data_IF_011682142411
#
_entry.id   IF_011682142411
#
_cell.length_a   1.000
_cell.length_b   1.000
_cell.length_c   1.000
_cell.angle_alpha   90.00
_cell.angle_beta   90.00
_cell.angle_gamma   90.00
#
_symmetry.space_group_name_H-M   'P 1'
#
loop_
_entity.id
_entity.type
_entity.pdbx_description
1 polymer ?
#
# COMPACT_ATOMS: atom_id res chain seq x y z
N UNK A 1 1.96 -0.39 -28.13
CA UNK A 1 1.99 0.93 -28.55
C UNK A 1 1.75 1.49 -26.71
N UNK A 2 2.73 1.85 -25.99
CA UNK A 2 3.27 2.55 -25.11
C UNK A 2 2.74 4.17 -25.15
N UNK A 3 1.87 4.49 -24.49
CA UNK A 3 1.19 6.08 -24.43
C UNK A 3 2.24 6.50 -23.55
N UNK A 4 2.99 7.65 -24.53
CA UNK A 4 4.10 8.61 -23.94
C UNK A 4 2.95 9.63 -22.76
N UNK A 5 3.31 9.85 -21.41
CA UNK A 5 2.76 10.91 -20.63
C UNK A 5 3.45 12.01 -20.69
N UNK A 6 2.95 12.63 -21.30
CA UNK A 6 2.80 14.24 -21.53
C UNK A 6 3.40 14.52 -20.29
N UNK A 7 4.51 15.88 -20.23
CA UNK A 7 5.39 16.42 -19.47
C UNK A 7 4.02 17.76 -19.14
N UNK A 8 3.51 18.28 -19.15
CA UNK A 8 2.55 19.48 -19.85
C UNK A 8 1.53 19.17 -17.78
N UNK A 9 2.55 20.27 -17.20
CA UNK A 9 1.43 20.78 -16.00
C UNK A 9 0.68 20.09 -15.27
N UNK A 10 1.64 19.58 -14.07
CA UNK A 10 0.82 18.87 -12.50
C UNK A 10 0.31 19.95 -11.75
N UNK A 11 -0.73 19.91 -12.29
CA UNK A 11 -1.94 20.70 -11.21
C UNK A 11 -1.87 19.73 -10.21
N UNK A 12 -0.83 20.10 -9.16
CA UNK A 12 -1.01 18.97 -8.27
C UNK A 12 -2.03 19.30 -7.32
N UNK A 13 -3.67 18.13 -7.34
CA UNK A 13 -4.80 18.36 -6.96
C UNK A 13 -4.33 18.76 -5.51
N UNK A 14 -5.48 19.12 -5.16
CA UNK A 14 -5.73 19.36 -3.30
C UNK A 14 -5.05 17.94 -2.98
N UNK A 15 -6.14 16.74 -3.52
CA UNK A 15 -5.68 15.43 -2.76
C UNK A 15 -3.62 15.16 -2.71
N UNK A 16 -3.62 15.47 -4.19
CA UNK A 16 -2.05 15.57 -3.98
C UNK A 16 -0.94 16.05 -3.12
N UNK A 17 -1.62 17.81 -3.29
CA UNK A 17 -0.90 18.32 -2.28
C UNK A 17 -0.70 17.64 -1.12
N UNK A 18 -1.99 17.43 -0.31
CA UNK A 18 -1.94 16.94 0.98
C UNK A 18 -1.72 15.69 1.03
N UNK A 19 -1.47 14.31 0.07
CA UNK A 19 -0.74 13.31 0.45
C UNK A 19 0.76 13.87 0.41
N UNK A 20 1.28 14.87 -0.27
CA UNK A 20 2.73 15.56 -0.13
C UNK A 20 3.34 15.46 1.13
N UNK A 21 1.86 16.46 1.88
CA UNK A 21 2.17 16.71 3.09
C UNK A 21 2.22 15.89 4.26
N UNK A 22 1.41 14.91 3.93
CA UNK A 22 1.34 13.46 4.98
C UNK A 22 2.85 13.06 4.75
N UNK A 23 3.41 12.85 3.86
CA UNK A 23 4.86 12.36 3.48
C UNK A 23 5.96 13.10 3.71
N UNK A 24 5.53 14.18 4.25
CA UNK A 24 6.67 15.25 4.29
C UNK A 24 6.71 15.99 6.02
N UNK A 25 6.03 15.46 6.87
CA UNK A 25 6.06 15.80 8.01
C UNK A 25 6.43 14.54 9.28
N UNK A 26 8.04 13.93 8.70
CA UNK A 26 8.05 13.12 9.66
C UNK A 26 8.32 11.96 8.98
N UNK A 27 8.84 11.31 8.20
CA UNK A 27 9.52 9.91 8.03
C UNK A 27 8.47 8.35 8.53
N UNK A 28 6.85 8.86 7.99
CA UNK A 28 5.94 7.86 7.97
C UNK A 28 5.50 7.17 6.90
N UNK A 29 6.80 6.91 5.70
CA UNK A 29 6.60 6.20 5.19
C UNK A 29 6.45 4.70 4.94
N UNK A 30 5.94 4.31 6.50
CA UNK A 30 5.59 2.74 7.22
C UNK A 30 4.17 2.61 6.84
N UNK A 31 3.65 3.83 6.81
CA UNK A 31 2.16 3.55 6.17
C UNK A 31 1.60 3.81 4.96
N UNK A 32 2.54 4.13 4.08
CA UNK A 32 2.33 4.97 2.78
C UNK A 32 2.92 2.98 1.50
N UNK A 33 1.88 3.16 0.54
CA UNK A 33 1.68 2.03 -0.29
C UNK A 33 3.43 1.44 -0.45
N UNK A 34 3.30 0.61 0.14
CA UNK A 34 4.32 -0.53 -0.31
C UNK A 34 4.47 -1.22 -2.10
N UNK A 35 3.41 -2.25 -1.61
CA UNK A 35 3.61 -3.17 -2.75
C UNK A 35 1.53 -3.29 -3.03
N UNK A 36 2.00 -3.95 -3.43
CA UNK A 36 0.37 -4.97 -3.76
C UNK A 36 0.06 -6.38 -4.30
N UNK A 37 -0.63 -7.16 -3.48
CA UNK A 37 -1.19 -8.42 -3.64
C UNK A 37 -2.30 -8.69 -4.45
N UNK A 38 -1.91 -9.91 -5.49
CA UNK A 38 -3.28 -10.31 -6.03
C UNK A 38 -4.13 -11.22 -5.65
N UNK A 39 -4.95 -10.82 -5.21
CA UNK A 39 -6.10 -12.23 -4.71
C UNK A 39 -6.49 -13.25 -5.98
N UNK A 40 -6.65 -14.33 -5.79
CA UNK A 40 -6.85 -15.82 -6.32
C UNK A 40 -7.84 -14.95 -7.53
N UNK A 41 -9.04 -14.39 -6.92
CA UNK A 41 -9.81 -13.58 -8.34
C UNK A 41 -9.38 -12.52 -9.16
N UNK A 42 -8.06 -12.35 -8.84
CA UNK A 42 -7.49 -10.96 -9.43
C UNK A 42 -7.61 -9.97 -9.29
N UNK A 43 -8.08 -9.33 -7.65
CA UNK A 43 -8.42 -7.92 -6.84
C UNK A 43 -7.12 -8.40 -6.18
N UNK A 44 -6.88 -6.83 -6.25
CA UNK A 44 -5.78 -5.74 -6.17
C UNK A 44 -5.76 -5.61 -4.93
N UNK A 45 -4.75 -6.19 -3.78
CA UNK A 45 -4.79 -5.22 -2.08
C UNK A 45 -2.99 -4.44 -1.93
N UNK A 46 -3.60 -3.36 -1.86
CA UNK A 46 -2.47 -2.62 -1.94
C UNK A 46 -2.28 -2.32 -0.41
N UNK A 47 -0.74 -3.09 -0.12
CA UNK A 47 -0.20 -2.72 1.28
C UNK A 47 0.64 -2.31 1.76
N UNK A 48 1.08 -1.54 3.27
CA UNK A 48 2.02 -0.83 3.17
C UNK A 48 3.51 -1.53 3.81
N UNK A 49 4.32 -0.24 4.64
CA UNK A 49 5.68 -1.10 4.28
C UNK A 49 5.87 -1.95 5.74
N UNK A 50 4.58 -1.85 6.41
CA UNK A 50 4.75 -2.93 7.28
C UNK A 50 3.51 -4.15 6.72
N UNK A 51 3.61 -4.89 5.77
CA UNK A 51 2.88 -5.61 5.07
C UNK A 51 1.37 -5.51 5.76
N UNK A 52 0.67 -4.10 5.71
CA UNK A 52 -0.86 -3.70 5.96
C UNK A 52 -1.30 -3.90 5.19
N UNK A 53 -2.36 -4.65 4.67
CA UNK A 53 -3.55 -4.10 3.42
C UNK A 53 -4.12 -2.65 3.97
N UNK A 54 -4.11 -1.91 2.85
CA UNK A 54 -4.66 -0.54 2.82
C UNK A 54 -5.93 -0.29 2.80
N UNK A 55 -5.86 -0.73 1.10
CA UNK A 55 -7.04 -1.01 0.25
C UNK A 55 -7.02 -2.19 -0.85
N UNK A 56 -8.12 -2.60 -1.23
CA UNK A 56 -8.70 -3.76 -2.00
C UNK A 56 -9.43 -2.90 -3.25
N UNK A 57 -8.80 -3.31 -4.53
CA UNK A 57 -8.78 -2.50 -5.71
C UNK A 57 -9.87 -3.60 -6.85
N UNK A 58 -11.40 -3.97 -6.82
CA UNK A 58 -11.50 -4.69 -7.67
C UNK A 58 -12.05 -4.34 -9.18
N UNK A 59 -12.60 -5.02 -10.04
CA UNK A 59 -12.57 -4.76 -11.53
C UNK A 59 -13.59 -3.61 -11.29
N UNK A 60 -12.85 -2.31 -12.80
CA UNK A 60 -13.86 -1.00 -12.67
C UNK A 60 -13.08 -0.13 -11.62
N UNK A 61 -12.39 -0.08 -10.97
CA UNK A 61 -11.74 0.73 -10.04
C UNK A 61 -12.35 0.61 -8.91
N UNK A 62 -13.00 -0.06 -8.62
CA UNK A 62 -13.63 0.10 -7.00
C UNK A 62 -12.74 -0.02 -6.07
N UNK A 63 -12.66 0.33 -4.99
CA UNK A 63 -11.82 0.94 -4.05
C UNK A 63 -12.44 0.95 -2.68
N UNK A 64 -12.15 -0.34 -1.97
CA UNK A 64 -12.63 -0.57 -0.78
C UNK A 64 -11.40 -0.53 0.39
N UNK A 65 -11.52 0.07 1.70
CA UNK A 65 -10.54 0.09 2.64
C UNK A 65 -10.48 -1.36 3.30
N UNK A 66 -9.80 -1.79 3.31
CA UNK A 66 -9.38 -3.02 4.38
C UNK A 66 -8.70 -2.85 5.57
N UNK A 67 -9.13 -3.29 6.72
CA UNK A 67 -8.51 -3.50 8.00
C UNK A 67 -7.14 -4.07 7.84
N UNK A 68 -6.20 -3.11 8.88
CA UNK A 68 -5.08 -3.16 8.67
C UNK A 68 -4.36 -4.60 9.13
N UNK A 69 -5.10 -5.43 10.01
CA UNK A 69 -4.88 -6.79 10.83
C UNK A 69 -5.64 -7.69 9.94
N UNK A 70 -6.80 -7.37 8.70
CA UNK A 70 -7.38 -8.81 8.09
C UNK A 70 -5.93 -9.87 7.14
N UNK A 71 -6.08 -10.70 7.01
CA UNK A 71 -5.11 -11.82 6.34
C UNK A 71 -6.16 -11.74 4.92
N UNK A 72 -5.23 -11.58 4.17
CA UNK A 72 -5.32 -11.27 2.83
C UNK A 72 -4.51 -12.69 2.11
N UNK A 73 -5.58 -13.54 1.14
CA UNK A 73 -5.03 -14.88 0.66
C UNK A 73 -4.53 -14.52 -1.03
N UNK A 74 -3.05 -14.47 -1.08
CA UNK A 74 -2.87 -13.37 -2.50
C UNK A 74 -2.19 -14.99 -3.55
N UNK A 75 -2.01 -15.18 -4.46
CA UNK A 75 -1.30 -15.62 -5.31
C UNK A 75 -0.01 -14.91 -5.49
N UNK A 76 0.50 -13.73 -5.56
CA UNK A 76 1.38 -12.88 -6.45
C UNK A 76 1.27 -11.58 -5.38
N UNK A 77 2.60 -11.31 -5.85
CA UNK A 77 2.97 -9.84 -4.93
C UNK A 77 3.88 -9.34 -6.05
N UNK A 78 3.88 -7.99 -5.63
CA UNK A 78 5.09 -6.81 -6.37
C UNK A 78 5.07 -5.83 -5.44
N UNK A 79 6.51 -5.15 -5.76
CA UNK A 79 6.99 -4.01 -4.78
C UNK A 79 6.51 -2.83 -5.73
N UNK A 80 6.12 -1.20 -5.58
CA UNK A 80 6.19 -0.13 -5.77
C UNK A 80 7.63 0.40 -5.86
N UNK A 81 8.51 0.31 -5.33
CA UNK A 81 9.15 0.60 -4.90
C UNK A 81 10.48 -0.57 -3.45
N UNK A 82 11.57 -0.51 -4.59
CA UNK A 82 12.73 -1.38 -3.09
C UNK A 82 12.94 -0.50 -1.44
N UNK A 83 13.55 -1.36 -0.60
CA UNK A 83 14.09 -0.86 0.25
C UNK A 83 15.28 -0.06 0.56
N UNK A 84 15.73 0.13 -0.71
CA UNK A 84 16.99 1.25 -1.07
C UNK A 84 16.70 2.43 -1.44
N UNK A 85 15.28 2.69 -2.07
CA UNK A 85 14.65 3.87 -2.49
C UNK A 85 13.97 4.49 -1.16
N UNK A 86 14.16 4.62 -0.46
CA UNK A 86 13.61 4.93 0.47
C UNK A 86 13.00 6.47 0.18
N UNK A 87 11.45 6.89 0.24
CA UNK A 87 10.80 8.00 -0.23
C UNK A 87 10.80 9.53 -0.16
N UNK A 88 12.28 9.49 1.13
CA UNK A 88 12.94 10.97 1.82
C UNK A 88 13.96 11.20 -0.06
N UNK A 89 14.55 9.81 -0.38
CA UNK A 89 15.99 10.08 -0.56
C UNK A 89 15.71 9.92 -2.35
N UNK A 90 14.80 9.62 -2.86
CA UNK A 90 13.80 9.60 -4.17
C UNK A 90 13.15 10.16 -4.50
N UNK A 91 12.60 11.63 -5.25
CA UNK A 91 11.96 11.87 -6.22
C UNK A 91 10.88 11.37 -6.79
N UNK A 92 11.17 10.20 -7.94
CA UNK A 92 10.56 9.42 -8.36
C UNK A 92 9.40 8.27 -7.45
N UNK A 93 10.25 7.98 -6.55
CA UNK A 93 9.32 7.20 -5.10
C UNK A 93 8.41 7.58 -4.84
N UNK A 94 9.02 9.52 -4.58
CA UNK A 94 7.94 10.72 -3.98
C UNK A 94 6.36 9.88 -4.81
N UNK A 95 6.72 10.79 -6.09
CA UNK A 95 5.52 11.00 -6.92
C UNK A 95 4.67 9.66 -7.58
N UNK A 96 5.36 8.50 -7.69
CA UNK A 96 4.90 7.25 -7.75
C UNK A 96 3.62 6.63 -6.66
N UNK A 97 4.43 7.29 -4.99
CA UNK A 97 3.35 6.92 -3.92
C UNK A 97 2.56 7.67 -4.02
N UNK A 98 2.08 9.14 -4.59
CA UNK A 98 1.77 10.45 -4.31
C UNK A 98 0.29 9.87 -5.52
N UNK A 99 1.15 9.38 -6.80
CA UNK A 99 0.17 9.20 -8.26
C UNK A 99 -0.76 8.17 -7.37
N UNK A 100 -0.17 6.75 -6.94
CA UNK A 100 -0.88 6.05 -6.66
C UNK A 100 -2.43 6.48 -4.84
N UNK A 101 -1.63 7.55 -4.00
CA UNK A 101 -2.31 7.94 -2.81
C UNK A 101 -3.83 8.74 -3.67
N UNK A 102 -3.35 9.58 -4.90
CA UNK A 102 -4.57 10.31 -5.47
C UNK A 102 -5.11 9.59 -6.49
N UNK A 103 -4.68 8.60 -7.48
CA UNK A 103 -5.46 7.89 -8.03
C UNK A 103 -6.73 6.29 -7.47
N UNK A 104 -6.09 6.11 -6.26
CA UNK A 104 -6.82 5.70 -5.45
C UNK A 104 -7.83 6.22 -3.91
N UNK A 105 -7.74 7.41 -4.09
CA UNK A 105 -8.22 8.21 -3.08
C UNK A 105 -7.81 8.46 -1.74
N UNK A 106 -6.59 7.73 -1.38
CA UNK A 106 -6.18 6.73 0.00
C UNK A 106 -5.93 8.12 0.94
N UNK A 107 -6.02 9.48 0.82
CA UNK A 107 -5.92 10.23 1.50
C UNK A 107 -6.25 10.53 2.95
N UNK A 108 -7.56 9.87 2.65
CA UNK A 108 -8.27 9.96 4.66
C UNK A 108 -8.08 8.85 5.09
N UNK A 109 -7.35 8.08 4.69
CA UNK A 109 -6.85 6.73 5.10
C UNK A 109 -5.75 6.72 5.59
N UNK A 110 -5.09 7.39 4.96
CA UNK A 110 -3.20 7.68 5.19
C UNK A 110 -3.27 8.63 6.80
N UNK A 111 -3.93 9.48 6.49
CA UNK A 111 -4.23 10.27 7.67
C UNK A 111 -4.87 9.38 9.08
N UNK A 112 -6.20 8.49 9.08
CA UNK A 112 -6.74 8.15 9.85
C UNK A 112 -5.48 6.97 10.80
N UNK A 113 -5.17 5.87 9.61
CA UNK A 113 -3.61 5.49 9.62
C UNK A 113 -1.96 6.15 10.91
N UNK A 114 -2.33 7.50 9.98
CA UNK A 114 -1.11 8.49 10.98
C UNK A 114 -1.49 8.43 12.53
N UNK A 115 -2.57 8.78 12.60
CA UNK A 115 -3.52 9.13 13.56
C UNK A 115 -3.31 8.08 14.89
N UNK A 116 -3.73 6.85 14.07
CA UNK A 116 -3.48 5.53 14.85
C UNK A 116 -1.88 5.31 15.19
N UNK A 117 -0.72 5.57 14.22
CA UNK A 117 0.45 4.76 14.50
C UNK A 117 0.94 5.86 15.31
N UNK A 118 0.58 7.13 15.63
CA UNK A 118 0.52 7.95 16.45
C UNK A 118 0.62 8.23 18.39
N UNK A 119 -0.56 7.22 17.96
CA UNK A 119 -1.59 6.60 19.30
C UNK A 119 -1.51 5.25 19.91
N UNK A 120 0.15 4.60 18.92
CA UNK A 120 0.34 3.09 18.99
C UNK A 120 -0.77 2.06 19.27
N UNK A 121 -2.00 2.46 18.25
CA UNK A 121 -3.10 1.64 17.89
C UNK A 121 -2.98 0.71 16.59
N UNK A 122 -2.58 1.38 15.95
CA UNK A 122 -2.31 0.75 14.24
C UNK A 122 -1.61 -0.86 14.63
N UNK A 123 -2.27 -1.57 14.27
CA UNK A 123 -1.81 -2.94 14.69
C UNK A 123 -0.86 -3.57 14.06
N UNK A 124 0.30 -4.51 14.44
CA UNK A 124 1.27 -4.90 13.50
C UNK A 124 0.93 -5.74 12.67
N UNK A 125 0.74 -6.05 11.60
CA UNK A 125 0.48 -6.85 10.01
C UNK A 125 0.58 -8.35 10.75
N UNK A 126 -0.61 -8.95 10.86
CA UNK A 126 -1.12 -10.47 11.58
C UNK A 126 0.08 -11.33 11.58
N UNK A 127 0.83 -11.83 12.60
CA UNK A 127 1.13 -13.26 12.41
C UNK A 127 0.68 -14.13 11.55
N UNK A 128 1.11 -14.41 10.73
CA UNK A 128 0.28 -15.47 10.16
C UNK A 128 -0.73 -16.43 11.31
N UNK A 129 -1.89 -16.65 11.11
CA UNK A 129 -2.81 -17.59 11.62
C UNK A 129 -2.28 -18.95 12.00
N UNK A 130 -2.31 -18.85 13.33
CA UNK A 130 -1.81 -20.09 13.83
C UNK A 130 -2.41 -21.52 13.07
N UNK A 131 -3.15 -21.33 12.56
CA UNK A 131 -4.28 -22.62 12.01
C UNK A 131 -3.58 -22.59 10.50
N UNK A 132 -2.82 -21.87 9.57
CA UNK A 132 -2.21 -21.64 8.66
C UNK A 132 -0.55 -22.15 8.52
N UNK A 133 -0.09 -22.50 9.99
CA UNK A 133 0.88 -22.90 10.18
C UNK A 133 1.78 -24.44 9.40
N UNK A 134 0.84 -25.34 9.81
CA UNK A 134 0.53 -26.70 9.70
C UNK A 134 0.48 -27.27 8.33
N UNK A 135 0.25 -26.59 7.18
CA UNK A 135 -0.12 -27.21 5.70
C UNK A 135 1.13 -27.34 5.25
N UNK A 136 2.50 -27.06 5.35
CA UNK A 136 3.31 -26.60 4.91
C UNK A 136 4.42 -27.71 4.92
N UNK A 137 4.23 -28.46 6.24
CA UNK A 137 5.01 -29.68 6.95
C UNK A 137 4.89 -30.56 6.59
N UNK A 138 3.47 -31.09 6.07
CA UNK A 138 3.10 -32.41 5.63
C UNK A 138 3.61 -32.36 3.66
N UNK A 139 3.53 -31.41 3.40
CA UNK A 139 3.86 -31.35 2.00
C UNK A 139 5.53 -31.63 2.04
N UNK A 140 6.58 -32.06 2.79
CA UNK A 140 8.00 -32.24 2.01
C UNK A 140 8.21 -33.96 2.83
N UNK A 141 6.90 -34.70 3.67
CA UNK A 141 7.31 -35.87 3.83
C UNK A 141 6.67 -36.78 3.02
N UNK A 142 6.23 -36.61 1.82
CA UNK A 142 5.40 -37.38 1.12
C UNK A 142 6.04 -37.07 -0.55
#
# INVERSE_FOLDING_TARGET
MIAEIDRGELFLDETTIRAIRILWRGARWRIFPYGVWIEPDGAAVIFDRAYRPICRVRRRNEVEIVPPDQWINFKRQRWFWDGWTHPKDSAETREKLIAIVARYGLEPELRRRRDLERRGLLPRWAERPASKRSDRQEARHA
#
